data_IF_495715418945
#
_entry.id   IF_495715418945
#
_cell.length_a   1.000
_cell.length_b   1.000
_cell.length_c   1.000
_cell.angle_alpha   90.00
_cell.angle_beta   90.00
_cell.angle_gamma   90.00
#
_symmetry.space_group_name_H-M   'P 1'
#
loop_
_entity.id
_entity.type
_entity.pdbx_description
1 polymer ?
#
# COMPACT_ATOMS: atom_id res chain seq x y z
N UNK A 1 -25.91 -4.34 72.63
CA UNK A 1 -24.95 -5.57 72.56
C UNK A 1 -23.83 -5.40 71.86
N UNK A 2 -22.87 -5.13 72.04
CA UNK A 2 -21.83 -5.73 72.24
C UNK A 2 -21.07 -6.24 70.57
N UNK A 3 -20.50 -5.65 70.26
CA UNK A 3 -19.34 -5.33 69.51
C UNK A 3 -18.73 -6.93 68.56
N UNK A 4 -17.71 -6.66 67.44
CA UNK A 4 -15.92 -5.72 68.30
C UNK A 4 -15.70 -6.01 66.64
N UNK A 5 -14.63 -4.70 66.80
CA UNK A 5 -13.58 -4.38 66.03
C UNK A 5 -12.40 -5.23 65.71
N UNK A 6 -12.28 -5.81 64.83
CA UNK A 6 -10.78 -5.97 64.28
C UNK A 6 -10.36 -5.59 62.72
N UNK A 7 -9.71 -4.80 63.27
CA UNK A 7 -8.57 -4.19 61.72
C UNK A 7 -7.25 -5.26 61.65
N UNK A 8 -7.46 -5.40 60.55
CA UNK A 8 -6.23 -6.40 60.26
C UNK A 8 -5.26 -5.52 58.88
N UNK A 9 -4.35 -4.86 59.58
CA UNK A 9 -3.56 -4.34 58.11
C UNK A 9 -2.98 -5.25 57.36
N UNK A 10 -3.24 -5.48 56.43
CA UNK A 10 -1.94 -5.99 55.65
C UNK A 10 -1.35 -5.01 54.53
N UNK A 11 -0.23 -4.63 55.12
CA UNK A 11 0.59 -4.09 54.67
C UNK A 11 1.99 -4.84 53.83
N UNK A 12 1.47 -5.02 52.11
CA UNK A 12 2.21 -5.28 51.28
C UNK A 12 3.06 -4.68 51.10
N UNK A 13 4.50 -4.65 51.19
CA UNK A 13 5.71 -3.94 51.06
C UNK A 13 5.94 -4.67 49.41
N UNK A 14 5.72 -3.87 48.96
CA UNK A 14 6.35 -4.32 47.94
C UNK A 14 7.91 -4.27 47.53
N UNK A 15 8.68 -5.08 47.81
CA UNK A 15 9.85 -5.05 47.86
C UNK A 15 10.24 -5.17 45.92
N UNK A 16 10.81 -4.44 46.27
CA UNK A 16 11.28 -3.85 44.27
C UNK A 16 12.24 -4.90 43.98
N UNK A 17 12.20 -5.80 43.55
CA UNK A 17 13.71 -6.87 43.25
C UNK A 17 14.46 -6.62 41.77
N UNK A 18 15.25 -5.70 42.41
CA UNK A 18 16.51 -5.21 41.24
C UNK A 18 17.17 -6.37 40.74
N UNK A 19 17.49 -6.94 39.82
CA UNK A 19 18.26 -8.42 40.04
C UNK A 19 19.49 -7.74 40.03
N UNK A 20 20.30 -8.18 41.13
CA UNK A 20 21.74 -8.08 40.67
C UNK A 20 22.79 -8.83 40.03
N UNK A 21 23.03 -7.33 39.04
CA UNK A 21 23.47 -7.97 37.73
C UNK A 21 24.85 -8.85 38.35
N UNK A 22 25.19 -10.05 37.74
CA UNK A 22 26.17 -10.74 38.40
C UNK A 22 27.44 -9.48 37.45
N UNK A 23 28.36 -9.19 38.44
CA UNK A 23 29.21 -8.58 37.41
C UNK A 23 30.30 -8.53 36.09
N UNK A 24 30.24 -10.17 36.00
CA UNK A 24 30.61 -11.11 35.00
C UNK A 24 29.94 -11.17 33.97
N UNK A 25 28.84 -11.00 34.36
CA UNK A 25 27.77 -10.63 32.53
C UNK A 25 27.87 -9.46 32.66
N UNK A 26 27.74 -8.70 33.23
CA UNK A 26 28.17 -6.95 32.85
C UNK A 26 29.53 -6.73 31.82
N UNK A 27 30.50 -7.56 32.07
CA UNK A 27 31.75 -7.49 32.00
C UNK A 27 31.96 -8.00 30.71
N UNK A 28 30.99 -9.37 30.00
CA UNK A 28 31.33 -9.99 29.10
C UNK A 28 30.43 -9.61 28.06
N UNK A 29 29.12 -8.27 28.43
CA UNK A 29 28.24 -7.77 27.44
C UNK A 29 29.03 -6.48 27.20
N UNK A 30 29.83 -5.84 27.99
CA UNK A 30 30.65 -4.80 27.50
C UNK A 30 31.55 -5.02 27.17
N UNK A 31 32.48 -6.24 26.70
CA UNK A 31 33.26 -6.64 26.13
C UNK A 31 32.57 -7.62 24.36
N UNK A 32 31.85 -7.65 24.82
CA UNK A 32 30.75 -8.03 23.36
C UNK A 32 30.41 -6.95 22.54
N UNK A 33 29.91 -5.75 23.31
CA UNK A 33 29.87 -4.46 22.83
C UNK A 33 30.93 -3.94 21.89
N UNK A 34 32.57 -3.58 22.64
CA UNK A 34 33.46 -3.24 22.26
C UNK A 34 34.25 -3.72 20.77
N UNK A 35 33.81 -5.32 21.10
CA UNK A 35 34.18 -6.15 19.83
C UNK A 35 33.31 -5.83 18.53
N UNK A 36 32.31 -5.22 18.80
CA UNK A 36 31.17 -5.31 17.63
C UNK A 36 31.37 -3.98 17.02
N UNK A 37 31.83 -3.26 18.28
CA UNK A 37 32.06 -1.41 17.98
C UNK A 37 33.75 -1.20 17.35
N UNK A 38 34.06 -2.41 17.24
CA UNK A 38 35.65 -2.39 16.84
C UNK A 38 35.40 -2.81 15.29
N UNK A 39 34.84 -4.37 15.02
CA UNK A 39 34.39 -4.66 14.38
C UNK A 39 33.63 -3.71 12.95
N UNK A 40 33.10 -2.63 13.18
CA UNK A 40 32.13 -1.78 12.37
C UNK A 40 33.27 -0.64 11.73
N UNK A 41 34.25 -0.03 12.65
CA UNK A 41 35.40 0.73 12.44
C UNK A 41 36.11 0.10 11.23
N UNK A 42 36.88 -1.27 11.15
CA UNK A 42 37.55 -1.50 10.11
C UNK A 42 36.78 -1.62 8.93
N UNK A 43 35.58 -1.72 8.32
CA UNK A 43 34.37 -1.93 7.37
C UNK A 43 34.89 -0.74 6.27
N UNK A 44 35.23 0.73 7.65
CA UNK A 44 35.50 2.06 6.64
C UNK A 44 36.57 2.47 6.13
N UNK A 45 37.49 1.84 6.53
CA UNK A 45 38.76 1.97 6.09
C UNK A 45 39.53 1.40 4.80
N UNK A 46 38.85 0.59 3.91
CA UNK A 46 39.24 -0.37 3.21
C UNK A 46 38.95 0.20 1.88
N UNK A 47 37.91 1.20 1.55
CA UNK A 47 37.28 1.75 0.47
C UNK A 47 37.69 3.26 -0.58
N UNK A 48 38.96 3.33 0.27
CA UNK A 48 39.43 4.82 -0.15
C UNK A 48 41.04 4.49 -0.97
N UNK A 49 40.91 3.47 -1.77
CA UNK A 49 42.21 3.73 -2.75
C UNK A 49 41.77 3.25 -4.34
N UNK A 50 41.63 3.96 -4.84
CA UNK A 50 42.41 4.44 -6.81
C UNK A 50 41.34 4.39 -6.98
N UNK A 51 41.59 5.97 -7.54
CA UNK A 51 41.36 6.45 -8.45
C UNK A 51 42.40 7.68 -8.54
N UNK A 52 42.96 6.76 -9.76
CA UNK A 52 44.37 7.14 -11.01
C UNK A 52 43.23 7.98 -11.57
N UNK A 53 44.61 9.64 -11.69
CA UNK A 53 43.62 10.57 -12.78
C UNK A 53 44.32 9.97 -14.18
N UNK A 54 42.97 9.82 -14.97
CA UNK A 54 43.29 9.21 -16.30
C UNK A 54 43.17 11.11 -17.29
N UNK A 55 44.07 11.13 -17.19
CA UNK A 55 43.74 12.51 -17.80
C UNK A 55 43.85 12.12 -19.66
N UNK A 56 42.79 11.95 -20.16
CA UNK A 56 42.71 11.81 -21.64
C UNK A 56 41.60 12.81 -21.97
N UNK A 57 41.73 13.53 -22.62
CA UNK A 57 40.58 14.32 -23.48
C UNK A 57 39.92 13.59 -24.46
N UNK A 58 38.64 13.98 -23.86
CA UNK A 58 37.37 13.10 -25.32
C UNK A 58 35.68 13.92 -24.57
N UNK A 59 35.61 14.89 -25.25
CA UNK A 59 34.10 15.16 -24.90
C UNK A 59 33.49 14.15 -25.65
N UNK A 60 33.45 13.84 -24.49
CA UNK A 60 32.09 12.88 -24.95
C UNK A 60 30.58 13.50 -24.97
N UNK A 61 30.01 13.81 -26.01
CA UNK A 61 28.75 14.91 -26.14
C UNK A 61 27.62 13.98 -25.33
N UNK A 62 27.57 14.94 -24.28
CA UNK A 62 26.45 14.67 -23.01
C UNK A 62 25.46 14.47 -24.22
N UNK A 63 24.49 13.54 -24.57
CA UNK A 63 23.67 13.11 -25.24
C UNK A 63 22.12 13.73 -24.33
N UNK A 64 22.35 14.94 -24.78
CA UNK A 64 20.70 15.50 -24.56
C UNK A 64 19.93 14.62 -24.54
N UNK A 65 19.07 14.38 -23.04
CA UNK A 65 18.37 13.33 -23.21
C UNK A 65 16.90 13.83 -23.59
N UNK A 66 16.51 13.09 -24.48
CA UNK A 66 15.33 13.61 -24.98
C UNK A 66 14.31 12.76 -24.33
N UNK A 67 13.45 13.37 -23.15
CA UNK A 67 12.47 12.31 -23.02
C UNK A 67 11.60 11.69 -23.61
N UNK A 68 11.49 10.04 -23.68
CA UNK A 68 10.81 9.53 -24.31
C UNK A 68 9.20 9.95 -25.03
N UNK A 69 9.49 10.31 -26.44
CA UNK A 69 7.93 10.72 -27.16
C UNK A 69 7.44 10.19 -26.64
N UNK A 70 5.80 11.07 -25.79
CA UNK A 70 5.03 10.37 -25.55
C UNK A 70 4.45 9.95 -25.82
N UNK A 71 4.29 7.96 -25.93
CA UNK A 71 3.72 7.56 -26.85
C UNK A 71 2.62 7.71 -26.21
N UNK A 72 1.62 8.00 -26.87
CA UNK A 72 0.12 7.72 -26.84
C UNK A 72 0.06 6.36 -26.40
N UNK A 73 -0.18 6.30 -25.44
CA UNK A 73 -0.53 4.92 -24.63
C UNK A 73 -2.40 5.10 -25.59
N UNK A 74 -2.50 4.24 -26.69
CA UNK A 74 -3.74 4.37 -26.98
C UNK A 74 -4.49 3.36 -25.22
N UNK A 75 -4.76 3.92 -24.80
CA UNK A 75 -5.40 2.49 -23.66
C UNK A 75 -6.44 1.85 -24.58
N UNK A 76 -6.64 0.81 -24.51
CA UNK A 76 -7.65 -0.02 -24.74
C UNK A 76 -8.74 1.14 -24.43
N UNK A 77 -10.00 0.93 -24.98
CA UNK A 77 -11.52 1.58 -24.64
C UNK A 77 -11.82 0.67 -23.59
N UNK A 78 -11.59 0.98 -21.96
CA UNK A 78 -12.41 0.39 -20.84
C UNK A 78 -13.62 0.59 -20.87
N UNK A 79 -14.20 1.99 -21.39
CA UNK A 79 -15.38 1.77 -21.12
C UNK A 79 -16.15 2.94 -22.39
N UNK A 80 -17.29 2.68 -22.90
CA UNK A 80 -17.51 3.76 -23.85
C UNK A 80 -17.56 5.31 -23.05
N UNK A 81 -17.42 6.41 -24.49
CA UNK A 81 -17.09 7.78 -24.06
C UNK A 81 -18.45 8.57 -22.85
N UNK A 82 -19.65 7.94 -23.54
CA UNK A 82 -21.39 8.40 -23.05
C UNK A 82 -20.65 8.02 -21.11
N UNK A 83 -20.74 6.50 -20.85
CA UNK A 83 -20.33 6.08 -19.71
C UNK A 83 -19.69 6.87 -18.86
N UNK A 84 -18.35 6.80 -19.66
CA UNK A 84 -17.25 7.58 -18.78
C UNK A 84 -17.61 8.84 -18.38
N UNK A 85 -18.39 9.72 -19.22
CA UNK A 85 -19.26 11.03 -18.89
C UNK A 85 -20.47 10.79 -17.66
N UNK A 86 -20.74 10.47 -17.87
CA UNK A 86 -21.85 10.05 -16.89
C UNK A 86 -21.49 9.78 -15.71
N UNK A 87 -20.36 8.59 -15.61
CA UNK A 87 -19.51 8.96 -14.53
C UNK A 87 -18.53 9.43 -13.44
N UNK A 88 -18.08 10.46 -14.82
CA UNK A 88 -17.51 11.71 -13.98
C UNK A 88 -18.77 12.82 -13.89
N UNK A 89 -19.59 13.38 -14.00
CA UNK A 89 -20.55 13.94 -13.13
C UNK A 89 -21.66 13.51 -12.21
N UNK A 90 -22.12 12.13 -12.25
CA UNK A 90 -22.64 11.53 -11.31
C UNK A 90 -21.48 11.16 -9.93
N UNK A 91 -20.40 10.85 -10.06
CA UNK A 91 -19.92 10.19 -9.29
C UNK A 91 -18.22 10.94 -8.86
N UNK A 92 -18.43 12.20 -10.05
CA UNK A 92 -16.85 12.50 -9.65
C UNK A 92 -15.47 11.96 -9.89
N UNK A 93 -16.03 10.75 -10.53
CA UNK A 93 -14.68 10.30 -10.86
C UNK A 93 -13.85 9.87 -12.16
N UNK A 94 -13.04 9.54 -13.11
CA UNK A 94 -12.60 9.57 -14.36
C UNK A 94 -12.05 8.18 -13.80
N UNK A 95 -12.49 7.01 -14.55
CA UNK A 95 -12.00 5.43 -14.75
C UNK A 95 -10.17 5.86 -15.63
N UNK A 96 -9.54 5.37 -15.11
CA UNK A 96 -7.92 5.05 -15.45
C UNK A 96 -7.75 4.02 -16.15
N UNK A 97 -7.44 2.75 -15.36
CA UNK A 97 -7.64 1.57 -16.06
C UNK A 97 -8.42 0.21 -15.18
N UNK A 98 -8.62 -0.59 -15.70
CA UNK A 98 -9.09 -2.07 -15.05
C UNK A 98 -7.98 -3.42 -16.00
N UNK A 99 -6.96 -3.37 -15.36
CA UNK A 99 -5.98 -4.44 -15.82
C UNK A 99 -5.94 -6.00 -14.97
N UNK A 100 -5.36 -6.68 -15.55
CA UNK A 100 -4.90 -7.80 -14.71
C UNK A 100 -3.57 -7.75 -14.02
N UNK A 101 -3.38 -8.06 -13.12
CA UNK A 101 -1.99 -8.19 -12.30
C UNK A 101 -1.26 -8.89 -11.24
N UNK A 102 -0.77 -9.46 -11.34
CA UNK A 102 0.03 -10.28 -10.48
C UNK A 102 -0.29 -11.68 -11.03
N UNK A 103 0.69 -11.68 -12.34
CA UNK A 103 0.27 -13.02 -13.11
C UNK A 103 -0.85 -13.44 -13.12
N UNK A 104 -2.17 -12.51 -13.44
CA UNK A 104 -3.76 -12.61 -13.93
C UNK A 104 -4.17 -12.89 -12.11
N UNK A 105 -3.72 -12.69 -10.82
CA UNK A 105 -4.37 -13.33 -9.75
C UNK A 105 -5.32 -12.45 -9.24
N UNK A 106 -4.89 -10.87 -9.48
CA UNK A 106 -5.23 -10.09 -9.20
C UNK A 106 -6.24 -8.93 -10.26
N UNK A 107 -6.57 -8.26 -10.26
CA UNK A 107 -7.20 -7.00 -11.46
C UNK A 107 -6.97 -5.57 -10.30
N UNK A 108 -5.78 -4.72 -10.89
CA UNK A 108 -5.89 -3.48 -10.71
C UNK A 108 -6.74 -2.50 -11.46
N UNK A 109 -7.76 -1.62 -10.89
CA UNK A 109 -8.02 -0.55 -10.80
C UNK A 109 -7.79 0.60 -10.50
N UNK A 110 -7.82 1.69 -11.10
CA UNK A 110 -7.31 2.96 -10.77
C UNK A 110 -8.05 4.10 -11.46
N UNK A 111 -8.47 4.90 -11.04
CA UNK A 111 -9.40 6.29 -11.14
C UNK A 111 -8.95 7.67 -10.70
N UNK A 112 -9.45 8.50 -11.32
CA UNK A 112 -8.82 9.66 -10.74
C UNK A 112 -10.16 10.35 -10.36
N UNK A 113 -10.16 11.24 -9.14
CA UNK A 113 -10.88 11.89 -8.30
C UNK A 113 -10.76 13.41 -9.06
N UNK A 114 -12.55 13.89 -9.70
CA UNK A 114 -12.69 15.37 -10.44
C UNK A 114 -13.17 16.10 -8.94
N UNK A 115 -14.38 15.19 -8.51
CA UNK A 115 -14.99 16.21 -7.56
C UNK A 115 -14.94 15.28 -5.85
N UNK A 116 -14.02 15.79 -4.87
CA UNK A 116 -14.03 14.86 -3.36
C UNK A 116 -15.57 14.41 -2.87
N UNK A 117 -16.47 15.42 -3.13
CA UNK A 117 -17.45 15.43 -1.93
C UNK A 117 -18.18 14.02 -2.87
N UNK A 118 -18.61 13.86 -4.60
CA UNK A 118 -19.05 13.00 -4.91
C UNK A 118 -18.79 11.51 -4.58
N UNK A 119 -17.16 11.61 -5.06
CA UNK A 119 -16.49 10.61 -4.87
C UNK A 119 -16.50 9.84 -3.12
N UNK A 120 -16.91 10.43 -2.19
CA UNK A 120 -16.62 9.97 -0.96
C UNK A 120 -17.17 8.07 -0.61
N UNK A 121 -17.98 8.11 -0.95
CA UNK A 121 -18.15 6.35 -0.86
C UNK A 121 -17.38 5.26 -1.63
N UNK A 122 -16.40 5.62 -2.61
CA UNK A 122 -15.50 5.50 -3.20
C UNK A 122 -14.67 4.83 -2.04
N UNK A 123 -14.27 5.78 -0.90
CA UNK A 123 -13.32 5.79 0.30
C UNK A 123 -13.58 5.35 1.37
N UNK A 124 -14.77 4.86 1.70
CA UNK A 124 -16.02 4.65 2.91
C UNK A 124 -15.46 3.37 3.28
N UNK A 125 -15.03 3.00 4.40
CA UNK A 125 -14.16 1.59 5.16
C UNK A 125 -15.56 0.89 4.57
N UNK A 126 -16.87 1.19 5.10
CA UNK A 126 -18.05 0.49 5.34
C UNK A 126 -18.27 -0.48 4.07
N UNK A 127 -18.11 0.46 3.03
CA UNK A 127 -18.69 0.07 1.63
C UNK A 127 -17.61 -0.84 1.52
N UNK A 128 -18.10 -2.34 0.32
CA UNK A 128 -17.73 -3.18 0.27
C UNK A 128 -17.55 -3.31 -1.07
N UNK A 129 -16.52 -2.64 -1.92
CA UNK A 129 -16.43 -2.89 -3.55
C UNK A 129 -15.88 -4.58 -3.40
N UNK A 130 -16.83 -4.75 -5.07
CA UNK A 130 -16.89 -5.73 -5.81
C UNK A 130 -17.19 -5.28 -6.83
N UNK A 131 -16.20 -6.86 -8.38
CA UNK A 131 -16.61 -6.75 -9.35
C UNK A 131 -17.58 -8.01 -9.52
N UNK A 132 -18.33 -7.59 -10.44
CA UNK A 132 -19.06 -9.02 -11.02
C UNK A 132 -18.84 -9.24 -12.52
N UNK A 133 -18.60 -10.56 -11.96
CA UNK A 133 -18.21 -11.32 -13.80
C UNK A 133 -19.05 -11.62 -14.18
N UNK A 134 -19.69 -10.75 -15.67
CA UNK A 134 -20.87 -10.70 -16.23
C UNK A 134 -20.70 -12.34 -16.99
N UNK A 135 -20.25 -12.74 -17.09
CA UNK A 135 -20.51 -14.42 -17.66
C UNK A 135 -20.68 -15.20 -16.64
N UNK A 136 -20.12 -15.49 -15.57
CA UNK A 136 -20.39 -16.48 -14.58
C UNK A 136 -21.00 -15.88 -13.01
N UNK A 137 -21.45 -14.56 -13.12
CA UNK A 137 -22.39 -13.68 -12.04
C UNK A 137 -21.14 -14.04 -10.82
N UNK A 138 -20.05 -14.48 -11.07
CA UNK A 138 -18.67 -14.32 -10.14
C UNK A 138 -18.83 -13.08 -9.39
N UNK A 139 -18.61 -13.23 -8.17
CA UNK A 139 -17.82 -11.92 -7.39
C UNK A 139 -17.25 -11.77 -7.16
N UNK A 140 -16.07 -11.17 -7.24
CA UNK A 140 -14.90 -10.67 -6.96
C UNK A 140 -14.21 -9.50 -5.80
N UNK A 141 -13.83 -9.97 -4.70
CA UNK A 141 -13.84 -8.72 -3.23
C UNK A 141 -12.53 -8.18 -3.89
N UNK A 142 -12.47 -6.85 -2.54
CA UNK A 142 -11.35 -6.96 -2.42
C UNK A 142 -10.40 -7.52 -1.63
N UNK A 143 -9.37 -8.25 -1.95
CA UNK A 143 -8.41 -8.95 -0.25
C UNK A 143 -7.93 -7.88 0.98
N UNK A 144 -8.13 -9.02 1.85
CA UNK A 144 -7.94 -8.46 2.89
C UNK A 144 -6.41 -8.80 3.86
N UNK A 145 -5.62 -8.27 3.95
CA UNK A 145 -4.45 -8.72 4.86
C UNK A 145 -4.53 -8.46 6.05
N UNK A 146 -3.96 -9.26 6.69
CA UNK A 146 -4.24 -9.18 8.25
C UNK A 146 -3.21 -7.79 9.15
N UNK A 147 -2.20 -7.55 8.39
CA UNK A 147 -1.33 -6.13 8.99
C UNK A 147 -1.96 -5.03 7.93
N UNK A 148 -1.88 -5.51 6.75
CA UNK A 148 -2.10 -4.27 5.88
C UNK A 148 -4.02 -3.34 5.24
N UNK A 149 -4.45 -4.56 5.87
CA UNK A 149 -6.31 -4.07 5.20
C UNK A 149 -6.43 -4.31 4.11
N UNK A 150 -7.39 -4.30 3.79
CA UNK A 150 -8.02 -4.08 2.18
C UNK A 150 -7.46 -3.44 1.36
N UNK A 151 -6.84 -3.95 0.49
CA UNK A 151 -5.85 -3.44 -0.92
C UNK A 151 -6.24 -2.66 -1.76
N UNK A 152 -7.07 -1.52 -0.74
CA UNK A 152 -7.44 -0.06 -1.75
C UNK A 152 -7.00 1.19 -1.01
N UNK A 153 -7.32 2.25 -1.41
CA UNK A 153 -7.19 3.57 -0.75
C UNK A 153 -8.33 3.89 0.10
N UNK A 154 -8.73 4.31 1.68
CA UNK A 154 -9.80 4.24 2.41
C UNK A 154 -9.65 5.91 3.09
N UNK A 155 -10.47 6.90 2.95
CA UNK A 155 -10.47 8.16 3.96
C UNK A 155 -9.86 7.66 5.43
N UNK A 156 -9.53 6.47 5.58
CA UNK A 156 -9.05 6.35 7.19
C UNK A 156 -7.80 6.87 7.16
N UNK A 157 -7.41 8.05 7.99
CA UNK A 157 -5.96 9.21 8.12
C UNK A 157 -5.73 9.13 6.98
N UNK A 158 -6.13 9.62 5.63
CA UNK A 158 -6.01 10.12 4.73
C UNK A 158 -6.87 11.68 4.04
N UNK A 159 -6.43 12.52 3.58
CA UNK A 159 -6.93 13.46 2.75
C UNK A 159 -7.23 13.25 1.81
N UNK A 160 -8.18 12.78 0.80
CA UNK A 160 -8.66 12.66 -0.45
C UNK A 160 -8.34 13.51 -0.69
N UNK A 161 -7.54 13.91 -1.82
CA UNK A 161 -7.58 14.89 -3.12
C UNK A 161 -8.09 15.12 -4.55
N UNK A 162 -8.62 16.06 -5.13
CA UNK A 162 -8.93 16.13 -6.80
C UNK A 162 -7.71 15.70 -7.30
N UNK A 163 -8.01 15.45 -8.21
CA UNK A 163 -6.67 15.67 -9.27
C UNK A 163 -5.61 14.53 -9.15
N UNK A 164 -6.17 13.66 -8.43
CA UNK A 164 -5.44 12.96 -7.81
C UNK A 164 -5.85 11.22 -8.05
N UNK A 165 -4.94 10.32 -8.96
CA UNK A 165 -5.40 8.77 -8.71
C UNK A 165 -4.67 8.26 -7.62
N UNK A 166 -6.08 7.63 -7.53
CA UNK A 166 -6.45 6.17 -6.41
C UNK A 166 -6.18 4.82 -7.08
N UNK A 167 -6.46 4.11 -6.27
CA UNK A 167 -6.44 2.32 -6.21
C UNK A 167 -7.48 1.90 -5.81
N UNK A 168 -7.77 0.72 -6.29
CA UNK A 168 -8.49 -0.42 -5.37
C UNK A 168 -8.02 -1.67 -6.31
N UNK A 169 -7.69 -2.75 -6.06
CA UNK A 169 -6.98 -4.01 -6.39
C UNK A 169 -8.11 -5.75 -6.08
N UNK A 170 -8.72 -5.86 -6.72
CA UNK A 170 -9.52 -6.76 -6.80
C UNK A 170 -8.97 -8.46 -6.96
N UNK A 171 -9.44 -9.15 -5.97
CA UNK A 171 -9.11 -10.73 -6.02
C UNK A 171 -9.31 -11.56 -7.64
N UNK A 172 -8.59 -12.12 -8.24
CA UNK A 172 -9.05 -12.92 -9.34
C UNK A 172 -8.13 -14.20 -9.10
N UNK A 173 -9.33 -15.38 -8.21
CA UNK A 173 -8.58 -16.66 -7.82
C UNK A 173 -9.17 -17.34 -8.95
N UNK A 174 -7.78 -18.43 -9.41
CA UNK A 174 -7.94 -19.05 -10.08
C UNK A 174 -7.70 -18.71 -11.65
N UNK A 175 -7.19 -17.29 -11.83
CA UNK A 175 -7.15 -16.15 -13.11
C UNK A 175 -8.55 -16.35 -13.61
N UNK A 176 -9.85 -16.29 -12.68
CA UNK A 176 -11.36 -16.80 -13.04
C UNK A 176 -11.49 -15.33 -14.60
N UNK A 177 -10.97 -14.35 -14.07
CA UNK A 177 -11.35 -13.77 -15.07
C UNK A 177 -9.97 -13.23 -16.60
N UNK A 178 -10.25 -12.93 -17.49
CA UNK A 178 -8.75 -13.26 -18.37
C UNK A 178 -9.03 -11.74 -19.42
N UNK A 179 -8.09 -10.76 -19.46
CA UNK A 179 -7.54 -10.15 -20.71
C UNK A 179 -9.17 -10.51 -21.76
N UNK A 180 -9.86 -8.76 -21.62
CA UNK A 180 -10.59 -8.65 -22.83
C UNK A 180 -12.23 -8.97 -22.30
N UNK A 181 -12.12 -9.65 -21.33
CA UNK A 181 -13.64 -10.10 -20.16
C UNK A 181 -14.64 -8.93 -20.03
N UNK A 182 -15.89 -9.07 -19.72
CA UNK A 182 -16.46 -7.72 -19.50
C UNK A 182 -17.03 -8.49 -17.67
N UNK A 183 -16.83 -7.05 -16.98
CA UNK A 183 -17.17 -6.95 -15.78
C UNK A 183 -17.62 -6.00 -15.66
N UNK A 184 -18.94 -5.99 -14.16
CA UNK A 184 -19.66 -4.72 -13.39
C UNK A 184 -18.70 -4.62 -12.39
N UNK A 185 -18.35 -3.60 -11.86
CA UNK A 185 -18.12 -2.97 -11.01
C UNK A 185 -19.38 -2.34 -9.99
N UNK A 186 -19.47 -2.79 -8.50
CA UNK A 186 -20.05 -2.04 -7.39
C UNK A 186 -19.33 -1.43 -6.28
N UNK A 187 -19.56 -0.20 -6.49
CA UNK A 187 -19.08 0.41 -4.74
C UNK A 187 -20.26 0.80 -4.58
N UNK A 188 -20.59 0.46 -3.23
CA UNK A 188 -22.02 0.97 -2.57
C UNK A 188 -23.02 1.14 -3.69
N UNK A 189 -23.53 2.15 -3.80
CA UNK A 189 -24.64 2.42 -4.78
C UNK A 189 -24.10 3.24 -6.13
N UNK A 190 -23.14 2.64 -6.25
CA UNK A 190 -22.45 3.30 -7.40
C UNK A 190 -22.61 1.62 -8.57
N UNK A 191 -22.66 1.29 -9.60
CA UNK A 191 -22.48 0.71 -10.44
C UNK A 191 -22.15 1.10 -12.14
N UNK A 192 -20.87 0.49 -12.44
CA UNK A 192 -20.78 0.61 -13.70
C UNK A 192 -20.76 -0.98 -14.93
N UNK A 193 -21.51 -1.14 -15.22
CA UNK A 193 -21.34 -2.52 -16.08
C UNK A 193 -20.21 -2.33 -18.05
N UNK A 194 -20.14 -3.59 -18.10
CA UNK A 194 -19.66 -3.71 -19.36
C UNK A 194 -18.18 -3.33 -19.35
N UNK A 195 -17.48 -3.04 -18.28
CA UNK A 195 -16.14 -2.78 -17.98
C UNK A 195 -14.86 -3.83 -18.81
N UNK A 196 -14.61 -3.09 -19.98
CA UNK A 196 -13.32 -4.59 -19.94
C UNK A 196 -12.11 -4.37 -19.55
N UNK A 197 -11.64 -5.70 -18.72
CA UNK A 197 -10.19 -5.79 -18.15
C UNK A 197 -9.19 -6.04 -19.52
N UNK A 198 -7.95 -5.76 -19.06
CA UNK A 198 -7.15 -5.53 -19.95
C UNK A 198 -5.67 -6.04 -19.34
#
# INVERSE_FOLDING_TARGET
MKVDERKSSAQTRDEEFLPQGNPIILIFVLLLCLTILFMLTSAIANGAEKMLPNKAAGQTAVAKWKPPVAHKIIQPEMVSSDLANEIADKWGIRLISLRLTAAGYMIDFRFRVLNVEKSKNFFDQRVKPHLVVERSNAKLPIPMAAKVGAFRTTNRGQNIKPNRTYYMVFGNPDAHVKSGEKVTMVIGDFKAEHLIVH
#
